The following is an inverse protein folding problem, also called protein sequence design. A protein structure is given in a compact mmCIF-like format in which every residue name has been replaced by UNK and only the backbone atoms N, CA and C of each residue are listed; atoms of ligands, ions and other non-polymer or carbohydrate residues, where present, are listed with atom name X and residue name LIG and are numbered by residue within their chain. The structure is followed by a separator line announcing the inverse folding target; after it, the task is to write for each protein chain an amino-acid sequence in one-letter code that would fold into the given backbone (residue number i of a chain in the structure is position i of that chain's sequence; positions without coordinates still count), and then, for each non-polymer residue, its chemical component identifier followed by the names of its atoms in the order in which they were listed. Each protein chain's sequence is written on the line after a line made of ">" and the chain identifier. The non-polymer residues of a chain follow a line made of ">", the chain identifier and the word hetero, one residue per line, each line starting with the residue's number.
data_IF_250449967267
#
_entry.id   IF_250449967267
#
_cell.length_a   1.000
_cell.length_b   1.000
_cell.length_c   1.000
_cell.angle_alpha   90.00
_cell.angle_beta   90.00
_cell.angle_gamma   90.00
#
_symmetry.space_group_name_H-M   'P 1'
#
loop_
_entity.id
_entity.type
_entity.pdbx_description
1 polymer ?
#
# COMPACT_ATOMS: atom_id res chain seq x y z
N UNK A 1 25.13 0.40 -13.96
CA UNK A 1 26.11 -1.17 -12.92
C UNK A 1 25.47 -0.58 -11.87
N UNK A 2 26.21 -0.49 -10.74
CA UNK A 2 26.12 -0.03 -9.20
C UNK A 2 24.77 0.69 -9.12
N UNK A 3 24.90 2.04 -9.86
CA UNK A 3 23.89 3.02 -9.53
C UNK A 3 22.22 2.31 -9.75
N UNK A 4 22.71 1.18 -10.65
CA UNK A 4 20.96 0.79 -11.42
C UNK A 4 20.43 -0.02 -10.31
N UNK A 5 21.62 -1.36 -9.55
CA UNK A 5 21.21 -1.76 -8.84
C UNK A 5 20.93 -1.54 -7.78
N UNK A 6 21.13 -0.34 -6.77
CA UNK A 6 21.15 0.34 -5.74
C UNK A 6 19.78 0.95 -5.96
N UNK A 7 19.46 1.53 -7.08
CA UNK A 7 17.59 1.53 -7.55
C UNK A 7 17.32 0.80 -7.35
N UNK A 8 17.34 -0.52 -8.24
CA UNK A 8 16.78 -1.74 -8.16
C UNK A 8 16.20 -1.57 -6.58
N UNK A 9 17.38 -2.01 -5.48
CA UNK A 9 16.85 -2.39 -4.34
C UNK A 9 16.08 -1.68 -3.62
N UNK A 10 15.84 0.15 -3.51
CA UNK A 10 14.90 1.30 -3.16
C UNK A 10 13.85 0.59 -3.70
N UNK A 11 13.42 0.32 -4.93
CA UNK A 11 12.25 0.08 -5.43
C UNK A 11 11.81 -1.77 -4.76
N UNK A 12 12.55 -2.81 -4.46
CA UNK A 12 12.01 -3.68 -4.09
C UNK A 12 11.90 -3.79 -2.32
N UNK A 13 12.42 -2.94 -1.76
CA UNK A 13 12.30 -2.53 -0.66
C UNK A 13 10.96 -1.36 0.00
N UNK A 14 10.55 -0.27 -1.41
CA UNK A 14 9.13 0.36 -1.73
C UNK A 14 8.19 -0.97 -1.62
N UNK A 15 8.34 -1.52 -2.56
CA UNK A 15 7.64 -2.72 -2.67
C UNK A 15 7.31 -3.44 -1.76
N UNK A 16 8.15 -4.01 -1.11
CA UNK A 16 7.73 -5.01 0.67
C UNK A 16 7.38 -4.03 1.71
N UNK A 17 7.09 -2.24 1.52
CA UNK A 17 6.84 -1.41 2.38
C UNK A 17 5.50 -1.32 2.21
N UNK A 18 4.98 -0.97 0.99
CA UNK A 18 3.93 -0.28 0.38
C UNK A 18 2.45 -0.94 0.79
N UNK A 19 2.51 -2.40 0.76
CA UNK A 19 0.98 -2.88 1.43
C UNK A 19 1.04 -2.74 3.16
N UNK A 20 2.44 -2.20 3.97
CA UNK A 20 2.24 -2.30 4.93
C UNK A 20 1.36 -0.72 5.53
N UNK A 21 1.72 0.37 4.68
CA UNK A 21 0.92 1.26 4.26
C UNK A 21 -0.29 1.44 4.29
N UNK A 22 -0.71 0.54 3.20
CA UNK A 22 -2.57 0.11 3.16
C UNK A 22 -2.82 -0.33 4.83
N UNK A 23 -2.49 -1.17 5.13
CA UNK A 23 -2.69 -1.68 6.33
C UNK A 23 -2.99 -0.15 7.12
N UNK A 24 -2.18 0.49 7.45
CA UNK A 24 -1.97 1.62 8.47
C UNK A 24 -3.69 2.58 7.64
N UNK A 25 -3.58 2.74 6.66
CA UNK A 25 -5.14 3.11 5.83
C UNK A 25 -6.23 2.63 6.70
N UNK A 26 -6.16 1.22 6.40
CA UNK A 26 -7.41 0.69 6.85
C UNK A 26 -7.21 0.28 8.49
N UNK A 27 -6.35 0.38 9.40
CA UNK A 27 -6.64 0.81 11.10
C UNK A 27 -6.84 2.73 11.17
N UNK A 28 -6.46 3.57 10.07
CA UNK A 28 -7.15 4.41 10.21
C UNK A 28 -8.99 4.85 9.63
N UNK A 29 -9.04 4.19 8.68
CA UNK A 29 -10.48 3.72 7.98
C UNK A 29 -11.27 3.29 9.40
N UNK A 30 -10.87 2.12 10.15
CA UNK A 30 -11.47 1.67 11.02
C UNK A 30 -11.18 2.66 12.52
N UNK A 31 -10.47 3.48 12.63
CA UNK A 31 -10.71 4.35 13.80
C UNK A 31 -11.54 5.85 13.68
N UNK A 32 -11.59 5.68 12.43
CA UNK A 32 -12.80 7.13 11.68
C UNK A 32 -14.28 6.60 12.09
N UNK A 33 -14.42 4.96 12.11
CA UNK A 33 -15.86 4.37 12.21
C UNK A 33 -15.89 4.46 13.55
N UNK A 34 -15.44 3.93 14.65
CA UNK A 34 -15.01 3.76 16.08
C UNK A 34 -15.62 5.15 16.38
N UNK A 35 -14.89 6.34 15.70
CA UNK A 35 -15.53 7.75 16.57
C UNK A 35 -17.05 7.84 16.46
N UNK A 36 -18.05 7.55 15.20
CA UNK A 36 -19.03 7.63 14.58
C UNK A 36 -20.09 6.37 14.90
N UNK A 37 -20.27 5.78 16.11
CA UNK A 37 -20.74 4.55 16.47
C UNK A 37 -22.36 4.96 16.27
N UNK A 38 -22.92 6.00 16.45
CA UNK A 38 -24.10 6.10 16.43
C UNK A 38 -24.97 6.60 15.50
N UNK A 39 -24.25 6.25 14.14
CA UNK A 39 -25.13 6.01 13.08
C UNK A 39 -24.44 5.43 11.64
N UNK A 40 -25.20 4.20 11.97
CA UNK A 40 -25.18 2.51 11.15
C UNK A 40 -24.23 3.09 9.63
N UNK A 41 -25.40 4.15 8.86
CA UNK A 41 -24.98 4.86 8.03
C UNK A 41 -23.54 5.09 7.67
N UNK A 42 -23.05 5.57 8.72
CA UNK A 42 -21.33 6.22 8.83
C UNK A 42 -20.55 5.08 8.50
N UNK A 43 -20.90 3.62 8.79
CA UNK A 43 -19.84 2.76 8.83
C UNK A 43 -19.71 2.07 8.07
N UNK A 44 -20.69 1.75 6.95
CA UNK A 44 -20.11 0.79 6.06
C UNK A 44 -19.52 2.16 4.48
N UNK A 45 -19.18 3.35 5.27
CA UNK A 45 -18.15 4.46 4.32
C UNK A 45 -16.85 3.79 4.62
N UNK A 46 -16.43 4.05 6.11
CA UNK A 46 -15.37 4.30 6.58
C UNK A 46 -15.06 2.49 6.85
N UNK A 47 -15.77 1.51 6.77
CA UNK A 47 -15.24 0.15 6.21
C UNK A 47 -14.75 -0.11 4.88
N UNK A 48 -15.55 0.91 3.33
CA UNK A 48 -14.83 0.50 2.43
C UNK A 48 -14.03 1.48 2.36
N UNK A 49 -13.50 2.54 2.82
CA UNK A 49 -12.79 3.06 2.58
C UNK A 49 -11.11 2.09 3.07
N UNK A 50 -11.29 1.56 4.49
CA UNK A 50 -10.41 0.58 4.79
C UNK A 50 -9.63 -0.21 3.95
N UNK A 51 -10.87 -1.26 3.43
CA UNK A 51 -10.76 -1.62 2.26
C UNK A 51 -9.83 -1.61 0.55
N UNK A 52 -10.84 -0.29 0.59
CA UNK A 52 -9.89 0.20 -0.68
C UNK A 52 -8.32 0.94 -0.18
N UNK A 53 -7.93 1.36 1.44
CA UNK A 53 -6.60 1.47 1.40
C UNK A 53 -5.49 0.22 1.32
N UNK A 54 -6.03 -1.23 1.78
CA UNK A 54 -5.13 -2.11 1.76
C UNK A 54 -5.25 -2.49 0.23
N UNK A 55 -6.48 -2.36 -1.15
CA UNK A 55 -6.07 -2.75 -2.67
C UNK A 55 -5.10 -2.10 -3.02
N UNK A 56 -5.14 -0.83 -2.44
CA UNK A 56 -3.99 0.40 -3.27
C UNK A 56 -2.51 -0.22 -2.59
N UNK A 57 -2.43 -0.24 -1.33
CA UNK A 57 -1.21 -0.64 -0.56
C UNK A 57 -0.48 -2.14 -1.44
N UNK A 58 -1.50 -3.33 -2.04
CA UNK A 58 -1.26 -4.58 -2.22
C UNK A 58 -0.95 -4.34 -3.62
N UNK A 59 -1.44 -3.35 -4.36
CA UNK A 59 -1.52 -3.11 -6.04
C UNK A 59 -0.22 -2.35 -6.21
N UNK A 60 -0.35 -1.23 -5.60
CA UNK A 60 1.21 -0.60 -6.00
C UNK A 60 2.38 -1.31 -5.67
N UNK A 61 2.38 -2.27 -4.47
CA UNK A 61 3.55 -3.34 -4.16
C UNK A 61 3.68 -3.89 -5.60
N UNK A 62 2.77 -4.57 -6.15
CA UNK A 62 2.66 -5.62 -6.81
C UNK A 62 2.78 -5.81 -8.16
N UNK A 63 1.85 -4.19 -8.65
CA UNK A 63 1.99 -3.96 -10.63
C UNK A 63 2.71 -3.16 -10.54
N UNK A 64 3.32 -2.15 -9.78
CA UNK A 64 4.23 -1.29 -10.41
C UNK A 64 5.87 -1.67 -9.50
N UNK A 65 5.64 -1.54 -7.97
CA UNK A 65 7.11 -1.13 -7.38
C UNK A 65 7.96 -2.85 -7.73
N UNK A 66 7.55 -3.78 -7.41
CA UNK A 66 8.05 -5.32 -7.44
C UNK A 66 8.21 -5.86 -8.71
N UNK A 67 7.79 -4.75 -9.68
CA UNK A 67 8.11 -5.60 -11.08
C UNK A 67 9.45 -4.22 -11.90
N UNK A 68 9.20 -3.21 -11.48
CA UNK A 68 9.72 -1.89 -11.64
C UNK A 68 11.11 -2.33 -10.94
N UNK A 69 11.35 -2.50 -9.86
CA UNK A 69 12.46 -3.18 -9.32
C UNK A 69 13.18 -4.26 -10.02
N UNK A 70 12.33 -5.66 -10.57
CA UNK A 70 13.28 -6.75 -11.14
C UNK A 70 13.18 -6.21 -12.51
N UNK A 71 12.66 -5.14 -13.05
CA UNK A 71 12.95 -4.61 -14.14
C UNK A 71 14.47 -4.06 -14.03
N UNK A 72 14.70 -3.24 -13.27
CA UNK A 72 15.86 -2.61 -13.06
C UNK A 72 16.87 -3.55 -13.16
N UNK A 73 16.83 -4.71 -12.29
CA UNK A 73 17.70 -5.48 -12.01
C UNK A 73 18.54 -6.29 -13.27
N UNK A 74 17.24 -6.65 -14.14
CA UNK A 74 17.57 -7.56 -15.52
C UNK A 74 18.42 -6.84 -16.41
N UNK A 75 18.22 -5.48 -16.34
CA UNK A 75 19.12 -4.39 -17.24
C UNK A 75 20.05 -4.05 -16.89
N UNK A 76 20.48 -4.03 -15.24
CA UNK A 76 21.75 -3.79 -14.62
C UNK A 76 22.63 -4.65 -14.57
#
# INVERSE_FOLDING_TARGET
>A
ETRDIQAAKVFESMGGYAPTVGIIGAVMGLIHVMGNLADPSQLGSGIAVAFVATIYGVAMANLILLPVANKLKAIA
#
